data_IF_472329859120
#
_entry.id   IF_472329859120
#
_cell.length_a   1.000
_cell.length_b   1.000
_cell.length_c   1.000
_cell.angle_alpha   90.00
_cell.angle_beta   90.00
_cell.angle_gamma   90.00
#
_symmetry.space_group_name_H-M   'P 1'
#
loop_
_entity.id
_entity.type
_entity.pdbx_description
1 polymer ?
#
# COMPACT_ATOMS: atom_id res chain seq x y z
N UNK A 1 -15.54 -0.92 -3.83
CA UNK A 1 -15.46 -0.33 -2.75
C UNK A 1 -16.18 1.26 -3.38
N UNK A 2 -16.79 1.69 -2.96
CA UNK A 2 -17.58 3.24 -3.21
C UNK A 2 -17.18 4.13 -2.86
N UNK A 3 -17.29 5.75 -3.77
CA UNK A 3 -16.63 6.42 -3.60
C UNK A 3 -16.28 7.02 -2.37
N UNK A 4 -17.51 7.02 -1.73
CA UNK A 4 -17.34 7.91 -0.49
C UNK A 4 -16.50 6.86 0.87
N UNK A 5 -16.65 5.59 0.39
CA UNK A 5 -15.65 4.95 1.40
C UNK A 5 -14.51 4.98 0.71
N UNK A 6 -14.28 5.14 -0.04
CA UNK A 6 -12.81 5.29 -0.48
C UNK A 6 -12.21 6.67 -0.32
N UNK A 7 -12.78 7.96 -0.25
CA UNK A 7 -12.49 8.91 0.32
C UNK A 7 -12.62 9.17 1.75
N UNK A 8 -13.38 8.28 2.90
CA UNK A 8 -13.33 8.75 3.98
C UNK A 8 -12.11 7.77 4.38
N UNK A 9 -11.89 6.56 3.54
CA UNK A 9 -10.74 6.24 3.88
C UNK A 9 -9.29 6.82 3.93
N UNK A 10 -9.09 7.07 2.58
CA UNK A 10 -7.51 7.74 2.42
C UNK A 10 -8.01 9.53 3.12
N UNK A 11 -8.94 9.94 3.71
CA UNK A 11 -9.09 11.19 4.11
C UNK A 11 -8.51 10.76 6.02
N UNK A 12 -8.80 9.84 6.97
CA UNK A 12 -8.39 9.26 7.86
C UNK A 12 -7.25 8.29 7.99
N UNK A 13 -6.53 7.93 6.99
CA UNK A 13 -5.30 6.68 7.45
C UNK A 13 -3.97 7.93 6.79
N UNK A 14 -2.56 7.31 7.48
CA UNK A 14 -1.73 8.52 7.25
C UNK A 14 -0.66 7.88 6.82
N UNK A 15 -0.37 6.28 7.18
CA UNK A 15 1.06 5.90 6.84
C UNK A 15 0.81 4.85 6.06
N UNK A 16 1.53 5.14 5.24
CA UNK A 16 1.07 3.84 3.74
C UNK A 16 2.20 3.11 3.55
N UNK A 17 2.11 1.84 3.52
CA UNK A 17 3.59 1.02 3.37
C UNK A 17 3.90 0.62 1.92
N UNK A 18 4.49 0.98 0.95
CA UNK A 18 4.19 0.84 -0.54
C UNK A 18 5.31 -0.47 -0.79
N UNK A 19 4.79 -1.33 -0.61
CA UNK A 19 5.37 -3.08 -1.15
C UNK A 19 5.35 -3.41 -2.87
N UNK A 20 7.32 -2.83 -3.26
CA UNK A 20 7.34 -3.27 -4.07
C UNK A 20 8.11 -2.07 -5.42
N UNK A 21 7.52 -0.88 -4.32
CA UNK A 21 8.70 0.39 -5.18
C UNK A 21 9.75 0.02 -5.34
N UNK A 22 10.14 1.28 -6.69
CA UNK A 22 11.08 1.10 -7.25
C UNK A 22 11.98 2.48 -6.88
N UNK A 23 13.06 2.15 -6.41
CA UNK A 23 14.19 3.55 -6.27
C UNK A 23 14.41 4.05 -7.89
N UNK A 24 13.49 3.98 -8.75
CA UNK A 24 13.33 4.92 -9.71
C UNK A 24 12.62 5.70 -10.67
N UNK A 25 13.09 6.86 -10.68
CA UNK A 25 11.95 7.89 -10.47
C UNK A 25 10.95 7.57 -11.68
N UNK A 26 11.54 7.26 -12.49
CA UNK A 26 10.42 7.30 -13.93
C UNK A 26 9.49 6.07 -13.94
N UNK A 27 9.47 5.01 -12.56
CA UNK A 27 8.57 3.97 -12.50
C UNK A 27 7.48 4.35 -11.84
N UNK A 28 6.30 3.53 -11.95
CA UNK A 28 4.89 4.35 -11.26
C UNK A 28 4.73 3.86 -9.88
N UNK A 29 5.21 2.98 -9.22
CA UNK A 29 5.22 2.98 -7.85
C UNK A 29 6.10 3.92 -7.38
N UNK A 30 7.07 4.76 -7.56
CA UNK A 30 8.04 5.58 -7.42
C UNK A 30 6.92 6.95 -7.50
N UNK A 31 6.60 7.11 -9.02
CA UNK A 31 5.39 8.40 -9.05
C UNK A 31 4.37 8.42 -7.90
N UNK A 32 3.54 7.37 -7.38
CA UNK A 32 2.56 7.29 -6.74
C UNK A 32 2.92 7.81 -5.09
N UNK A 33 4.39 7.05 -5.30
CA UNK A 33 4.67 7.20 -3.61
C UNK A 33 4.87 8.81 -3.71
N UNK A 34 5.73 9.30 -4.48
CA UNK A 34 6.13 10.56 -4.32
C UNK A 34 4.98 11.18 -4.00
N UNK A 35 4.06 11.16 -4.89
CA UNK A 35 2.32 12.61 -5.07
C UNK A 35 2.19 12.26 -3.79
N UNK A 36 2.19 10.54 -2.91
CA UNK A 36 1.59 10.66 -1.75
C UNK A 36 1.94 10.95 -0.42
N UNK A 37 3.67 10.91 -0.36
CA UNK A 37 4.48 11.80 0.18
C UNK A 37 4.20 13.33 0.64
N UNK A 38 3.72 14.04 -1.27
CA UNK A 38 3.79 15.34 -1.26
C UNK A 38 2.44 16.01 -0.55
N UNK A 39 1.39 14.98 -0.56
CA UNK A 39 -0.14 15.13 0.07
C UNK A 39 -0.13 14.79 1.62
N UNK A 40 1.12 14.52 2.66
CA UNK A 40 1.35 14.32 4.05
C UNK A 40 0.83 13.20 4.50
N UNK A 41 0.89 11.75 3.24
CA UNK A 41 1.47 10.65 3.98
C UNK A 41 2.68 10.25 4.20
N UNK A 42 2.63 9.31 5.40
CA UNK A 42 3.66 8.90 5.72
C UNK A 42 4.01 7.63 5.22
N UNK A 43 5.33 7.46 4.34
CA UNK A 43 5.67 6.20 2.83
C UNK A 43 6.32 5.79 3.57
N UNK A 44 6.61 4.26 3.32
CA UNK A 44 7.38 3.26 4.28
C UNK A 44 7.54 2.06 3.08
N UNK A 45 8.49 2.85 2.28
CA UNK A 45 9.33 2.14 1.11
C UNK A 45 9.50 0.51 1.35
N UNK A 46 8.50 -0.96 0.86
CA UNK A 46 9.22 -1.85 1.07
C UNK A 46 9.78 -2.63 -0.23
N UNK A 47 10.53 -3.77 -0.21
CA UNK A 47 11.41 -4.14 -0.97
C UNK A 47 12.27 -5.40 -0.68
N UNK A 48 12.51 -6.05 -1.45
CA UNK A 48 13.97 -6.81 -1.57
C UNK A 48 14.77 -6.46 -1.05
N UNK A 49 15.48 -5.40 -1.48
CA UNK A 49 16.81 -4.83 -1.35
C UNK A 49 16.95 -3.18 -1.18
N UNK A 50 17.85 -2.82 -1.38
CA UNK A 50 18.44 -1.22 -0.97
C UNK A 50 18.35 -0.61 -0.02
N UNK A 51 18.49 0.88 0.37
CA UNK A 51 18.76 0.99 1.63
C UNK A 51 18.02 2.65 1.65
N UNK A 52 17.32 3.30 0.86
CA UNK A 52 16.74 4.54 1.10
C UNK A 52 15.99 4.81 -0.41
N UNK A 53 14.46 4.92 -0.17
CA UNK A 53 13.60 5.60 -1.73
C UNK A 53 13.09 6.75 -0.87
N UNK A 54 13.03 7.80 -1.66
CA UNK A 54 12.49 9.35 -1.10
C UNK A 54 12.73 9.68 0.45
N UNK A 55 13.72 9.44 0.46
CA UNK A 55 14.70 10.04 1.83
C UNK A 55 14.21 9.23 3.08
N UNK A 56 13.15 7.72 2.36
CA UNK A 56 12.67 6.71 3.82
C UNK A 56 13.43 5.76 3.93
N UNK A 57 13.81 5.18 4.52
CA UNK A 57 14.49 3.91 4.52
C UNK A 57 13.77 3.00 4.31
N UNK A 58 14.01 2.08 3.53
CA UNK A 58 13.37 0.80 2.77
C UNK A 58 13.40 -0.27 4.20
N UNK A 59 12.62 -0.86 4.49
CA UNK A 59 12.00 -2.51 5.10
C UNK A 59 12.01 -3.86 4.08
N UNK A 60 12.76 -4.56 4.38
CA UNK A 60 12.58 -5.75 2.99
C UNK A 60 11.48 -6.59 3.13
N UNK A 61 10.59 -6.63 4.37
CA UNK A 61 9.54 -7.17 4.49
C UNK A 61 8.45 -6.24 5.03
N UNK A 62 7.21 -6.60 5.37
CA UNK A 62 6.32 -5.54 6.36
C UNK A 62 6.63 -5.86 7.61
N UNK A 63 7.12 -6.89 8.17
CA UNK A 63 7.64 -7.92 9.18
C UNK A 63 8.75 -7.09 10.13
N UNK A 64 9.68 -6.17 9.05
CA UNK A 64 10.27 -5.82 9.65
C UNK A 64 10.70 -4.16 10.13
N UNK A 65 9.04 -3.73 9.57
CA UNK A 65 8.73 -2.34 9.90
C UNK A 65 8.66 -2.56 11.74
N UNK A 66 9.20 -1.36 12.11
CA UNK A 66 9.27 -1.76 13.66
C UNK A 66 7.85 -2.02 14.00
N UNK A 67 7.63 -2.83 15.23
CA UNK A 67 6.08 -3.27 15.91
C UNK A 67 5.30 -2.08 16.29
N UNK A 68 5.89 -0.61 16.81
CA UNK A 68 5.54 0.30 17.08
C UNK A 68 4.41 1.04 16.09
N UNK A 69 5.02 0.72 15.10
CA UNK A 69 4.44 1.80 13.66
C UNK A 69 2.87 1.09 13.20
N UNK A 70 2.23 1.72 13.05
CA UNK A 70 0.67 1.51 12.94
C UNK A 70 0.52 1.56 11.20
N UNK A 71 0.74 0.64 10.24
CA UNK A 71 -0.11 0.93 9.53
C UNK A 71 -0.93 0.82 8.52
N UNK A 72 -1.72 2.47 8.26
CA UNK A 72 -2.57 2.27 7.79
C UNK A 72 -3.41 1.29 6.51
N UNK A 73 -2.24 1.95 5.44
CA UNK A 73 -2.60 1.10 4.29
C UNK A 73 -1.58 0.21 3.64
N UNK A 74 -1.57 -0.94 2.99
CA UNK A 74 -0.59 -1.53 2.42
C UNK A 74 -0.86 -1.49 0.96
N UNK A 75 -0.19 -0.79 0.32
CA UNK A 75 -0.29 -0.40 -1.17
C UNK A 75 0.96 -1.36 -1.80
N UNK A 76 0.02 -1.73 -3.14
CA UNK A 76 0.83 -3.23 -3.42
C UNK A 76 0.95 -3.08 -4.82
N UNK A 77 2.49 -3.25 -5.25
CA UNK A 77 3.07 -2.89 -6.76
C UNK A 77 3.79 -4.25 -7.07
N UNK A 78 2.75 -5.34 -6.95
CA UNK A 78 3.56 -6.85 -7.37
C UNK A 78 2.53 -7.53 -8.48
N UNK A 79 3.28 -8.10 -8.89
CA UNK A 79 2.09 -9.17 -9.54
C UNK A 79 1.14 -9.76 -8.91
N UNK A 80 -0.24 -9.99 -9.77
CA UNK A 80 -1.33 -10.73 -9.00
C UNK A 80 -0.73 -12.06 -8.15
N UNK A 81 -0.10 -12.60 -9.17
CA UNK A 81 0.54 -14.27 -8.19
C UNK A 81 1.21 -13.71 -7.18
N UNK A 82 1.96 -13.11 -7.19
CA UNK A 82 2.57 -12.63 -5.47
C UNK A 82 1.84 -11.79 -3.96
N UNK A 83 1.00 -10.95 -4.50
CA UNK A 83 0.06 -11.11 -3.30
C UNK A 83 -0.42 -11.79 -2.69
N UNK A 84 -0.74 -12.81 -2.45
CA UNK A 84 -0.95 -13.81 -1.45
C UNK A 84 0.03 -13.38 -0.20
N UNK A 85 1.09 -13.53 -0.44
CA UNK A 85 2.20 -13.36 0.97
C UNK A 85 2.15 -11.95 1.38
N UNK A 86 1.77 -10.95 0.68
CA UNK A 86 1.75 -9.34 1.34
C UNK A 86 0.84 -9.28 2.18
N UNK A 87 -0.53 -9.97 1.89
CA UNK A 87 -2.18 -9.83 2.16
C UNK A 87 -1.77 -10.58 3.71
N UNK A 88 -0.77 -11.98 3.66
CA UNK A 88 -0.52 -12.30 4.80
C UNK A 88 0.36 -11.64 5.94
N UNK A 89 1.42 -11.26 5.51
CA UNK A 89 1.90 -10.04 6.05
C UNK A 89 1.27 -8.67 6.63
N UNK A 90 0.16 -8.24 5.54
CA UNK A 90 -0.58 -7.26 6.13
C UNK A 90 -1.35 -7.44 7.48
N UNK A 91 -2.26 -8.36 6.94
CA UNK A 91 -2.72 -9.24 8.12
C UNK A 91 -1.92 -9.24 9.54
N UNK A 92 -1.13 -10.29 9.62
CA UNK A 92 -0.34 -10.00 10.87
C UNK A 92 0.44 -9.04 11.57
N UNK A 93 0.39 -7.93 10.54
CA UNK A 93 0.72 -6.44 11.33
C UNK A 93 -0.42 -5.62 11.83
N UNK A 94 -1.88 -5.85 11.26
CA UNK A 94 -2.80 -5.81 11.86
C UNK A 94 -2.49 -4.14 10.76
N UNK A 95 -2.30 -3.91 9.44
CA UNK A 95 -2.76 -3.11 8.55
C UNK A 95 -4.33 -2.76 8.77
N UNK A 96 -4.79 -1.47 8.07
CA UNK A 96 -6.15 -1.66 8.24
C UNK A 96 -6.65 -1.68 6.67
N UNK A 97 -6.06 -1.42 5.41
CA UNK A 97 -6.45 -1.72 4.15
C UNK A 97 -5.47 -2.18 3.40
N UNK A 98 -5.99 -3.18 2.59
CA UNK A 98 -5.06 -3.39 1.58
C UNK A 98 -5.73 -3.08 0.26
N UNK A 99 -4.51 -2.29 -0.15
CA UNK A 99 -5.09 -1.46 -1.58
C UNK A 99 -3.85 -2.35 -2.88
N UNK A 100 -4.47 -3.03 -3.90
CA UNK A 100 -3.91 -3.71 -4.93
C UNK A 100 -4.26 -2.46 -6.09
N UNK A 101 -2.88 -1.95 -6.72
CA UNK A 101 -2.71 -1.15 -7.70
C UNK A 101 -3.16 -1.54 -9.19
N UNK A 102 -3.61 -0.65 -9.82
CA UNK A 102 -4.11 -1.01 -11.21
C UNK A 102 -3.09 -2.33 -11.83
N UNK A 103 -3.70 -3.38 -12.68
CA UNK A 103 -3.17 -4.08 -12.66
C UNK A 103 -3.25 -5.55 -12.14
N UNK A 104 -3.26 -5.01 -10.82
CA UNK A 104 -3.22 -5.74 -9.49
C UNK A 104 -4.03 -6.51 -8.98
N UNK A 105 -4.75 -7.93 -9.30
CA UNK A 105 -5.78 -8.50 -8.91
C UNK A 105 -5.83 -9.54 -8.60
N UNK A 106 -6.30 -10.09 -7.49
CA UNK A 106 -6.72 -11.24 -6.45
C UNK A 106 -7.73 -11.48 -5.42
N UNK A 107 -8.89 -11.78 -6.34
CA UNK A 107 -9.73 -12.02 -5.33
C UNK A 107 -9.53 -12.96 -4.06
N UNK A 108 -9.61 -13.82 -4.16
CA UNK A 108 -9.10 -14.89 -3.44
C UNK A 108 -8.22 -14.04 -2.07
N UNK A 109 -6.90 -13.38 -2.13
CA UNK A 109 -6.54 -13.04 -1.09
C UNK A 109 -7.04 -11.54 -0.79
N UNK A 110 -7.92 -11.04 -1.53
CA UNK A 110 -8.86 -10.13 -1.29
C UNK A 110 -9.64 -10.52 -0.32
N UNK A 111 -10.58 -11.15 -0.35
CA UNK A 111 -11.88 -11.91 0.70
C UNK A 111 -10.99 -12.69 1.80
N UNK A 112 -9.26 -12.90 1.46
CA UNK A 112 -9.05 -13.24 3.23
C UNK A 112 -8.49 -12.54 3.95
N UNK A 113 -7.96 -10.99 3.31
CA UNK A 113 -8.02 -9.89 3.60
C UNK A 113 -9.04 -9.40 4.75
N UNK A 114 -10.80 -8.90 3.87
CA UNK A 114 -11.67 -9.34 4.63
C UNK A 114 -12.20 -9.55 5.26
N UNK A 115 -11.86 -11.06 5.60
CA UNK A 115 -12.21 -11.91 6.91
C UNK A 115 -11.92 -11.11 8.05
N UNK A 116 -10.49 -11.31 7.51
CA UNK A 116 -9.09 -10.47 8.76
C UNK A 116 -9.59 -9.46 9.30
N UNK A 117 -10.88 -8.76 8.55
CA UNK A 117 -10.81 -7.38 8.81
C UNK A 117 -10.49 -5.95 7.86
N UNK A 118 -9.66 -6.51 7.46
CA UNK A 118 -9.51 -5.32 6.73
C UNK A 118 -10.46 -4.60 5.04
N UNK A 119 -10.28 -3.60 5.17
CA UNK A 119 -10.70 -3.14 3.84
C UNK A 119 -10.04 -3.36 2.81
N UNK A 120 -10.23 -3.70 1.24
CA UNK A 120 -9.62 -3.98 -0.10
C UNK A 120 -10.20 -3.03 -0.96
N UNK A 121 -8.68 -2.68 -1.82
CA UNK A 121 -9.68 -1.93 -3.05
C UNK A 121 -8.88 -2.97 -3.84
N UNK A 122 -9.17 -3.02 -4.85
CA UNK A 122 -8.21 -3.50 -6.01
C UNK A 122 -8.54 -3.52 -7.64
N UNK A 123 -7.43 -3.20 -8.36
CA UNK A 123 -7.07 -2.77 -9.69
C UNK A 123 -7.28 -1.23 -9.77
N UNK A 124 -6.85 -0.19 -8.80
CA UNK A 124 -7.16 0.80 -8.88
C UNK A 124 -5.99 1.54 -8.44
N UNK A 125 -5.72 2.74 -9.30
CA UNK A 125 -4.63 3.47 -8.61
C UNK A 125 -4.76 4.29 -7.65
N UNK A 126 -4.30 4.08 -6.44
CA UNK A 126 -4.43 5.24 -5.25
C UNK A 126 -3.77 6.89 -5.63
N UNK A 127 -3.19 7.01 -6.59
CA UNK A 127 -2.70 8.62 -6.90
C UNK A 127 -3.72 9.14 -7.50
N UNK A 128 -4.63 8.18 -8.59
CA UNK A 128 -5.77 8.74 -9.00
C UNK A 128 -6.77 8.68 -8.66
N UNK A 129 -7.46 7.85 -7.16
CA UNK A 129 -8.25 7.99 -7.12
C UNK A 129 -8.40 8.92 -5.84
N UNK A 130 -7.16 9.27 -5.06
CA UNK A 130 -6.85 10.32 -4.09
C UNK A 130 -7.16 11.73 -5.38
N UNK A 131 -6.48 11.65 -6.14
CA UNK A 131 -7.02 13.02 -6.97
C UNK A 131 -8.37 13.41 -7.24
N UNK A 132 -8.90 12.54 -7.44
CA UNK A 132 -10.98 12.52 -7.85
C UNK A 132 -11.12 12.55 -7.02
N UNK A 133 -10.89 12.22 -5.45
CA UNK A 133 -11.76 12.43 -4.44
C UNK A 133 -11.48 13.43 -3.43
N UNK A 134 -10.25 13.75 -3.47
CA UNK A 134 -9.47 14.55 -2.42
C UNK A 134 -9.71 15.90 -2.82
#
# INVERSE_FOLDING_TARGET
MKDDEIKSMLGRCKTIAVVGISPKEDRPSYTVASYLKSKGYTIIPVRPDGETILGEKVYHSLQEIPPEVNIDIVDIFRRSEDVPPVVEEAIHRGAKVVWMQEGVIHPEAGASAERAGLQVVMDRCIKKEHQRLM
#
